data_IF_824801841071
#
_entry.id   IF_824801841071
#
_cell.length_a   1.000
_cell.length_b   1.000
_cell.length_c   1.000
_cell.angle_alpha   90.00
_cell.angle_beta   90.00
_cell.angle_gamma   90.00
#
_symmetry.space_group_name_H-M   'P 1'
#
loop_
_entity.id
_entity.type
_entity.pdbx_description
1 polymer ?
#
# COMPACT_ATOMS: atom_id res chain seq x y z
N UNK A 1 -0.64 -3.96 3.62
CA UNK A 1 0.27 -3.91 4.47
C UNK A 1 1.56 -4.51 4.63
N UNK A 2 1.17 -6.12 4.08
CA UNK A 2 2.21 -6.89 3.73
C UNK A 2 3.54 -6.50 3.24
N UNK A 3 3.40 -6.08 2.08
CA UNK A 3 4.26 -5.41 0.71
C UNK A 3 5.37 -4.30 1.31
N UNK A 4 4.80 -3.73 2.59
CA UNK A 4 5.59 -2.37 2.96
C UNK A 4 6.72 -2.69 4.30
N UNK A 5 6.06 -4.31 4.88
CA UNK A 5 6.79 -4.37 6.25
C UNK A 5 7.87 -5.63 5.16
N UNK A 6 7.75 -5.95 4.42
CA UNK A 6 8.50 -6.57 3.46
C UNK A 6 9.49 -6.10 2.42
N UNK A 7 9.12 -3.93 2.20
CA UNK A 7 10.60 -3.45 1.61
C UNK A 7 11.01 -2.96 2.97
N UNK A 8 10.48 -2.78 4.07
CA UNK A 8 10.92 -2.02 5.02
C UNK A 8 10.60 -2.80 6.36
N UNK A 9 11.44 -3.68 6.66
CA UNK A 9 11.51 -4.66 8.20
C UNK A 9 11.61 -3.90 9.62
N UNK A 10 12.43 -2.54 8.95
CA UNK A 10 12.68 -1.52 10.08
C UNK A 10 11.72 -0.66 10.86
N UNK A 11 10.72 -1.10 10.24
CA UNK A 11 9.76 -0.43 11.27
C UNK A 11 8.99 -0.97 11.95
N UNK A 12 8.93 -2.51 12.30
CA UNK A 12 8.40 -3.64 13.29
C UNK A 12 9.42 -3.20 14.46
N UNK A 13 8.47 -3.08 15.65
CA UNK A 13 9.51 -3.04 16.92
C UNK A 13 9.06 -4.12 17.59
N UNK A 14 9.06 -3.91 18.65
CA UNK A 14 9.33 -5.42 20.05
C UNK A 14 8.06 -5.65 20.57
N UNK A 15 7.86 -7.20 20.68
CA UNK A 15 6.79 -8.20 20.85
C UNK A 15 6.12 -7.05 21.97
N UNK A 16 4.50 -7.60 22.01
CA UNK A 16 3.96 -6.58 22.94
C UNK A 16 3.55 -7.47 24.02
N UNK A 17 3.27 -7.41 25.13
CA UNK A 17 3.00 -8.12 26.08
C UNK A 17 2.00 -7.44 27.24
N UNK A 18 0.64 -8.26 27.38
CA UNK A 18 -0.13 -8.13 28.52
C UNK A 18 0.00 -7.66 29.52
N UNK A 19 -0.78 -7.75 30.50
CA UNK A 19 -0.73 -7.83 32.08
C UNK A 19 -0.94 -9.36 32.86
N UNK A 20 -0.85 -10.13 31.73
CA UNK A 20 -0.83 -11.41 32.29
C UNK A 20 0.70 -12.15 31.87
N UNK A 21 1.51 -11.81 31.06
CA UNK A 21 2.27 -12.22 30.66
C UNK A 21 2.51 -12.60 28.74
N UNK A 22 1.70 -12.74 28.32
CA UNK A 22 1.11 -13.33 27.08
C UNK A 22 1.94 -12.80 25.84
N UNK A 23 2.49 -13.39 25.18
CA UNK A 23 3.54 -12.49 24.02
C UNK A 23 2.35 -12.23 22.83
N UNK A 24 2.46 -11.26 22.08
CA UNK A 24 2.13 -10.93 20.82
C UNK A 24 2.97 -10.32 19.85
N UNK A 25 2.45 -10.50 18.34
CA UNK A 25 3.39 -10.19 17.37
C UNK A 25 3.94 -8.84 17.83
N UNK A 26 4.81 -8.29 17.14
CA UNK A 26 5.37 -6.81 17.46
C UNK A 26 4.70 -6.43 15.87
N UNK A 27 4.29 -4.75 16.00
CA UNK A 27 3.45 -3.90 15.06
C UNK A 27 4.55 -3.02 14.53
N UNK A 28 4.18 -2.36 13.47
CA UNK A 28 4.67 -1.37 13.35
C UNK A 28 4.81 -0.16 14.00
N UNK A 29 6.32 0.45 14.14
CA UNK A 29 6.31 1.51 15.18
C UNK A 29 5.67 2.79 14.51
N UNK A 30 5.83 2.98 13.39
CA UNK A 30 5.07 4.63 12.37
C UNK A 30 3.66 4.17 12.18
N UNK A 31 3.21 4.91 12.39
CA UNK A 31 1.67 5.68 12.11
C UNK A 31 1.41 5.31 10.32
N UNK A 32 0.35 4.73 10.50
CA UNK A 32 -0.54 4.26 9.07
C UNK A 32 -1.85 5.02 9.08
N UNK A 33 -1.82 6.15 8.05
CA UNK A 33 -2.77 6.78 7.70
C UNK A 33 -3.04 6.37 6.48
N UNK A 34 -4.62 5.66 6.47
CA UNK A 34 -5.65 5.19 5.83
C UNK A 34 -6.83 6.55 4.45
N UNK A 35 -6.31 6.42 3.51
CA UNK A 35 -7.34 7.62 2.65
C UNK A 35 -7.92 7.11 2.15
N UNK A 36 -9.04 7.30 1.24
CA UNK A 36 -9.46 6.93 -0.36
C UNK A 36 -9.98 7.99 -1.00
N UNK A 37 -10.20 7.63 -2.21
CA UNK A 37 -10.79 8.45 -3.45
C UNK A 37 -11.30 7.47 -4.52
N UNK A 38 -11.76 8.27 -5.46
CA UNK A 38 -12.45 7.88 -6.96
C UNK A 38 -11.07 7.51 -7.58
N UNK A 39 -11.59 6.41 -8.53
CA UNK A 39 -10.82 5.51 -9.52
C UNK A 39 -9.87 6.51 -10.44
N UNK A 40 -9.91 7.24 -10.69
CA UNK A 40 -9.41 8.87 -11.63
C UNK A 40 -8.30 9.70 -10.96
N UNK A 41 -8.63 9.60 -10.27
CA UNK A 41 -7.51 10.10 -8.46
C UNK A 41 -6.75 9.18 -7.64
N UNK A 42 -7.22 8.30 -7.92
CA UNK A 42 -6.35 6.66 -7.79
C UNK A 42 -5.15 6.18 -8.43
N UNK A 43 -5.75 6.78 -10.02
CA UNK A 43 -4.65 6.29 -11.31
C UNK A 43 -3.67 7.60 -11.06
N UNK A 44 -4.16 8.43 -10.80
CA UNK A 44 -3.26 10.03 -10.79
C UNK A 44 -1.80 9.82 -9.53
N UNK A 45 -2.59 9.54 -8.18
CA UNK A 45 -1.52 9.06 -7.37
C UNK A 45 -0.65 7.74 -7.79
N UNK A 46 -1.08 6.97 -8.48
CA UNK A 46 -0.64 5.52 -8.99
C UNK A 46 0.92 6.53 -10.11
N UNK A 47 0.30 6.84 -11.00
CA UNK A 47 1.27 7.55 -11.09
C UNK A 47 2.26 8.78 -11.15
N UNK A 48 1.81 9.50 -10.15
CA UNK A 48 2.91 10.12 -9.81
C UNK A 48 3.61 9.59 -8.98
N UNK A 49 3.52 8.21 -8.28
CA UNK A 49 4.34 7.16 -7.27
C UNK A 49 5.45 6.83 -8.45
N UNK A 50 5.01 6.40 -9.31
CA UNK A 50 6.27 6.23 -10.59
C UNK A 50 7.11 7.06 -11.30
N UNK A 51 6.52 8.05 -11.60
CA UNK A 51 7.45 9.55 -11.94
C UNK A 51 8.44 10.30 -10.41
N UNK A 52 8.39 9.54 -9.01
CA UNK A 52 9.14 9.79 -8.79
C UNK A 52 9.66 8.27 -7.59
N UNK A 53 10.25 7.92 -8.92
CA UNK A 53 11.12 6.46 -8.45
C UNK A 53 10.71 5.95 -6.85
N UNK A 54 9.29 5.86 -6.63
CA UNK A 54 8.64 5.34 -5.35
C UNK A 54 7.92 3.68 -5.68
N UNK A 55 9.00 2.66 -5.20
CA UNK A 55 8.18 1.24 -5.30
C UNK A 55 7.41 1.49 -4.08
N UNK A 56 5.61 1.35 -5.00
CA UNK A 56 4.60 0.95 -4.19
C UNK A 56 4.34 -0.73 -3.84
N UNK A 57 2.80 -1.01 -2.73
CA UNK A 57 2.10 -1.83 -2.94
C UNK A 57 1.19 -1.53 -3.33
N UNK A 58 0.69 -2.05 -4.94
CA UNK A 58 -0.46 -1.85 -5.59
C UNK A 58 -1.14 -3.22 -5.57
N UNK A 59 -2.76 -2.98 -5.90
CA UNK A 59 -3.77 -4.24 -6.22
C UNK A 59 -4.70 -3.39 -6.77
N UNK A 60 -4.93 -4.14 -7.82
CA UNK A 60 -5.81 -4.21 -8.94
C UNK A 60 -7.12 -5.12 -8.88
N UNK A 61 -8.38 -4.38 -9.61
CA UNK A 61 -9.81 -4.82 -9.17
C UNK A 61 -9.26 -6.70 -10.11
N UNK A 62 -8.94 -6.59 -10.87
CA UNK A 62 -8.91 -8.38 -11.20
C UNK A 62 -8.39 -9.16 -10.65
N UNK A 63 -7.12 -8.84 -9.47
CA UNK A 63 -6.09 -9.92 -8.34
C UNK A 63 -7.70 -10.47 -7.75
N UNK A 64 -9.03 -9.90 -7.48
CA UNK A 64 -10.11 -10.31 -6.41
C UNK A 64 -10.75 -11.57 -7.23
N UNK A 65 -10.57 -12.00 -8.97
CA UNK A 65 -10.88 -13.23 -9.14
C UNK A 65 -9.88 -14.54 -9.16
N UNK A 66 -8.93 -14.10 -8.26
CA UNK A 66 -7.91 -15.42 -8.23
C UNK A 66 -7.50 -15.05 -6.85
N UNK A 67 -7.39 -16.39 -5.70
CA UNK A 67 -6.66 -16.45 -4.89
C UNK A 67 -4.90 -16.61 -4.67
N UNK A 68 -4.80 -17.12 -5.66
CA UNK A 68 -2.98 -17.49 -5.62
C UNK A 68 -2.27 -16.24 -6.10
N UNK A 69 -1.25 -16.58 -5.63
CA UNK A 69 -0.19 -15.34 -6.11
C UNK A 69 0.60 -15.39 -7.23
N UNK A 70 0.71 -16.75 -7.47
CA UNK A 70 0.96 -16.84 -9.13
C UNK A 70 0.11 -16.33 -10.53
N UNK A 71 -1.16 -16.47 -10.13
CA UNK A 71 -2.27 -15.94 -11.24
C UNK A 71 -2.59 -14.88 -10.95
N UNK A 72 -2.18 -13.90 -9.89
CA UNK A 72 -2.57 -12.33 -9.25
C UNK A 72 -1.39 -11.61 -10.67
N UNK A 73 0.06 -12.39 -10.05
CA UNK A 73 0.79 -11.66 -10.65
C UNK A 73 1.03 -12.13 -12.19
N UNK A 74 0.64 -12.83 -12.63
CA UNK A 74 0.05 -12.81 -14.62
C UNK A 74 -0.63 -11.97 -14.55
N UNK A 75 -2.44 -11.87 -13.98
CA UNK A 75 -3.26 -10.99 -14.63
C UNK A 75 -3.06 -9.63 -14.26
N UNK A 76 -1.96 -9.05 -13.11
CA UNK A 76 -1.30 -7.69 -12.86
C UNK A 76 -0.53 -7.50 -14.07
N UNK A 77 0.37 -8.59 -14.71
CA UNK A 77 1.29 -8.10 -15.73
C UNK A 77 0.42 -7.61 -17.01
N UNK A 78 -0.31 -8.01 -17.32
CA UNK A 78 -1.66 -7.45 -18.54
C UNK A 78 -1.96 -6.20 -18.56
N UNK A 79 -1.46 -5.05 -17.14
CA UNK A 79 -2.59 -3.94 -17.23
C UNK A 79 -0.77 -2.93 -17.07
N UNK A 80 -1.02 -2.22 -17.69
CA UNK A 80 -0.24 -0.29 -17.72
C UNK A 80 -1.51 0.31 -16.45
N UNK A 81 -0.31 1.36 -15.71
CA UNK A 81 -0.73 2.23 -15.29
C UNK A 81 -2.03 3.26 -16.11
N UNK A 82 -1.75 3.42 -17.31
CA UNK A 82 -3.09 3.83 -17.54
C UNK A 82 -4.27 3.42 -18.02
N UNK A 83 -4.32 2.28 -17.86
CA UNK A 83 -5.37 0.92 -18.14
C UNK A 83 -5.91 0.32 -17.02
N UNK A 84 -5.02 -0.08 -16.00
CA UNK A 84 -5.53 -0.85 -14.72
C UNK A 84 -6.71 -0.18 -13.55
N UNK A 85 -7.20 -1.27 -13.74
CA UNK A 85 -7.93 -0.49 -12.27
C UNK A 85 -7.88 -0.60 -10.73
N UNK A 86 -7.15 -0.24 -10.58
CA UNK A 86 -6.46 0.36 -9.24
C UNK A 86 -7.35 0.30 -8.47
N UNK A 87 -7.18 -0.86 -7.36
CA UNK A 87 -8.29 -0.70 -6.02
C UNK A 87 -7.96 -0.76 -4.68
N UNK A 88 -6.10 -0.53 -4.49
CA UNK A 88 -5.41 0.12 -3.25
C UNK A 88 -3.65 0.05 -3.62
N UNK A 89 -3.45 0.89 -3.50
CA UNK A 89 -1.94 1.21 -2.95
C UNK A 89 -1.39 1.68 -1.57
N UNK A 90 -0.33 1.41 -1.14
CA UNK A 90 0.32 1.63 0.21
C UNK A 90 1.80 1.82 -0.62
N UNK A 91 2.24 3.16 0.17
CA UNK A 91 3.61 3.26 -0.19
C UNK A 91 4.17 3.71 1.16
N UNK A 92 5.34 3.91 1.27
CA UNK A 92 6.40 4.24 2.29
C UNK A 92 7.89 5.26 1.56
N UNK A 93 7.69 6.74 2.11
CA UNK A 93 8.45 7.49 1.14
C UNK A 93 8.96 9.21 2.37
N UNK A 94 9.74 10.05 1.98
CA UNK A 94 9.33 10.96 3.34
C UNK A 94 8.48 11.48 2.85
N UNK A 95 8.07 12.38 4.02
CA UNK A 95 6.37 12.80 4.44
C UNK A 95 6.04 13.93 3.39
N UNK A 96 7.07 14.79 2.87
CA UNK A 96 6.88 15.66 1.59
C UNK A 96 6.41 14.54 0.54
N UNK A 97 7.34 14.04 0.15
CA UNK A 97 6.79 12.96 -1.31
C UNK A 97 5.76 12.59 -1.03
N UNK A 98 4.85 11.90 0.27
CA UNK A 98 4.03 11.10 0.12
C UNK A 98 2.85 12.28 0.31
N UNK A 99 2.67 13.49 0.78
CA UNK A 99 1.96 14.58 0.38
C UNK A 99 1.36 14.64 -0.96
N UNK A 100 2.88 14.99 -1.88
CA UNK A 100 2.85 15.10 -3.13
C UNK A 100 2.06 14.28 -3.96
N UNK A 101 1.92 12.62 -3.66
CA UNK A 101 1.65 11.31 -4.23
C UNK A 101 0.28 11.39 -3.95
N UNK A 102 -0.25 11.78 -2.61
CA UNK A 102 -1.35 11.38 -2.40
C UNK A 102 -2.44 12.48 -2.40
N UNK A 103 -1.93 13.88 -3.01
CA UNK A 103 -2.69 14.93 -3.26
C UNK A 103 -4.01 14.49 -3.84
N UNK A 104 -5.16 14.82 -3.29
CA UNK A 104 -6.72 14.72 -3.88
C UNK A 104 -7.40 13.70 -2.88
N UNK A 105 -6.82 12.85 -2.86
CA UNK A 105 -7.53 11.52 -1.46
C UNK A 105 -7.62 12.61 -0.79
N UNK A 106 -8.96 11.62 0.40
CA UNK A 106 -9.27 12.28 1.62
C UNK A 106 -9.01 11.16 2.85
N UNK A 107 -9.04 11.49 4.05
CA UNK A 107 -8.60 10.36 4.92
C UNK A 107 -10.42 9.79 4.79
N UNK A 108 -9.75 8.29 5.51
CA UNK A 108 -11.17 7.15 5.44
C UNK A 108 -11.86 7.58 6.47
N UNK A 109 -13.36 7.76 6.60
CA UNK A 109 -14.34 8.04 7.30
C UNK A 109 -14.86 6.51 7.94
#
# INVERSE_FOLDING_TARGET
MSGIVAQTGEIIGEPYRDGAGNVYNPLSIQPVVVMATDQEALRKIHQRSLERDITTSLYIEEMFATGHDVANRQVFSEFSPDNARVVGMALRADKKIVDKITKGAKLHA
#
